data_IF_514350871540
#
_entry.id   IF_514350871540
#
_cell.length_a   1.000
_cell.length_b   1.000
_cell.length_c   1.000
_cell.angle_alpha   90.00
_cell.angle_beta   90.00
_cell.angle_gamma   90.00
#
_symmetry.space_group_name_H-M   'P 1'
#
loop_
_entity.id
_entity.type
_entity.pdbx_description
1 polymer ?
#
# COMPACT_ATOMS: atom_id res chain seq x y z
N UNK A 1 -2.48 7.21 17.24
CA UNK A 1 -3.06 8.29 17.85
C UNK A 1 -4.54 8.52 17.42
N UNK A 2 -5.77 8.74 18.07
CA UNK A 2 -7.00 8.84 16.92
C UNK A 2 -6.94 9.89 16.09
N UNK A 3 -7.50 9.35 15.21
CA UNK A 3 -7.70 10.93 13.90
C UNK A 3 -9.18 11.37 14.04
N UNK A 4 -8.49 12.64 13.85
CA UNK A 4 -9.48 13.83 14.05
C UNK A 4 -10.97 13.59 13.05
N UNK A 5 -11.82 14.20 13.72
CA UNK A 5 -13.02 13.92 12.94
C UNK A 5 -12.93 14.86 11.69
N UNK A 6 -12.53 15.92 11.67
CA UNK A 6 -11.82 17.07 10.61
C UNK A 6 -11.32 16.31 9.23
N UNK A 7 -9.88 15.31 10.09
CA UNK A 7 -9.29 14.98 9.00
C UNK A 7 -10.24 13.84 8.33
N UNK A 8 -10.87 13.37 8.87
CA UNK A 8 -11.86 12.00 8.38
C UNK A 8 -12.61 12.46 7.61
N UNK A 9 -13.49 13.65 7.71
CA UNK A 9 -14.14 14.27 6.35
C UNK A 9 -13.43 15.43 5.57
N UNK A 10 -12.49 15.34 5.40
CA UNK A 10 -11.86 15.93 4.55
C UNK A 10 -11.02 14.78 3.52
N UNK A 11 -10.67 13.76 4.19
CA UNK A 11 -10.21 12.54 3.42
C UNK A 11 -11.50 11.62 2.57
N UNK A 12 -12.48 11.59 3.30
CA UNK A 12 -13.89 11.30 2.44
C UNK A 12 -14.51 12.06 1.37
N UNK A 13 -13.80 13.77 1.63
CA UNK A 13 -14.45 14.28 0.41
C UNK A 13 -13.33 14.29 -0.66
N UNK A 14 -12.19 13.93 0.08
CA UNK A 14 -10.87 13.80 -1.14
C UNK A 14 -11.03 12.78 -2.08
N UNK A 15 -11.54 11.56 -1.62
CA UNK A 15 -12.12 10.12 -2.30
C UNK A 15 -13.52 10.41 -2.97
N UNK A 16 -14.62 10.95 -2.62
CA UNK A 16 -15.93 11.29 -3.23
C UNK A 16 -15.11 12.25 -4.52
N UNK A 17 -13.91 13.09 -4.41
CA UNK A 17 -14.06 13.83 -5.91
C UNK A 17 -13.04 13.29 -6.27
N UNK A 18 -12.45 11.78 -6.25
CA UNK A 18 -11.64 11.18 -7.12
C UNK A 18 -10.54 11.73 -6.76
N UNK A 19 -10.07 12.06 -6.29
CA UNK A 19 -8.52 13.12 -6.51
C UNK A 19 -7.34 11.90 -6.86
N UNK A 20 -7.45 11.19 -6.01
CA UNK A 20 -6.41 9.96 -5.81
C UNK A 20 -6.30 9.34 -7.56
N UNK A 21 -7.39 9.45 -8.55
CA UNK A 21 -6.79 9.37 -9.97
C UNK A 21 -5.84 9.97 -10.37
N UNK A 22 -5.08 10.94 -9.95
CA UNK A 22 -4.13 11.88 -10.23
C UNK A 22 -2.65 11.02 -10.05
N UNK A 23 -2.71 10.14 -8.78
CA UNK A 23 -1.54 9.57 -8.18
C UNK A 23 -1.67 7.64 -9.23
N UNK A 24 -3.07 7.25 -8.28
CA UNK A 24 -2.90 5.66 -9.11
C UNK A 24 -2.65 5.09 -10.33
N UNK A 25 -2.99 6.03 -11.54
CA UNK A 25 -2.54 5.65 -12.42
C UNK A 25 -1.26 5.89 -12.25
N UNK A 26 -0.48 7.05 -12.51
CA UNK A 26 0.80 7.56 -12.35
C UNK A 26 1.53 6.63 -11.85
N UNK A 27 1.18 6.18 -10.32
CA UNK A 27 2.19 5.19 -9.64
C UNK A 27 2.31 3.61 -10.34
N UNK A 28 0.95 3.32 -10.98
CA UNK A 28 0.88 1.99 -11.50
C UNK A 28 1.52 2.23 -12.80
N UNK A 29 1.44 2.84 -13.72
CA UNK A 29 2.30 3.28 -14.97
C UNK A 29 3.75 3.28 -14.14
N UNK A 30 4.31 3.97 -13.58
CA UNK A 30 5.78 4.20 -12.75
C UNK A 30 6.42 2.70 -12.53
N UNK A 31 5.41 1.86 -11.77
CA UNK A 31 5.71 0.24 -11.58
C UNK A 31 5.87 -0.77 -12.32
N UNK A 32 5.18 -0.47 -13.42
CA UNK A 32 5.38 -1.09 -14.87
C UNK A 32 6.90 -0.85 -15.52
N UNK A 33 6.53 0.66 -15.57
CA UNK A 33 7.79 0.91 -16.26
C UNK A 33 9.36 0.87 -15.45
N UNK A 34 9.07 0.86 -14.46
CA UNK A 34 10.47 0.62 -13.38
C UNK A 34 10.49 -0.98 -13.64
N UNK A 35 9.79 -1.73 -13.87
CA UNK A 35 9.89 -3.02 -14.12
C UNK A 35 10.32 -3.75 -15.41
N UNK A 36 10.10 -2.71 -16.62
CA UNK A 36 10.53 -2.63 -18.12
C UNK A 36 12.00 -1.91 -18.47
N UNK A 37 12.94 -1.43 -17.41
CA UNK A 37 13.72 -0.54 -16.99
C UNK A 37 13.49 0.68 -18.30
N UNK A 38 12.25 1.50 -17.81
CA UNK A 38 11.50 2.88 -18.54
C UNK A 38 11.58 3.17 -17.75
N UNK A 39 12.12 4.86 -18.70
CA UNK A 39 11.89 6.30 -17.40
C UNK A 39 10.69 6.15 -17.22
N UNK A 40 10.11 6.97 -16.14
CA UNK A 40 9.33 7.27 -15.47
C UNK A 40 9.35 8.83 -14.37
N UNK A 41 8.47 9.67 -14.08
CA UNK A 41 8.11 11.08 -13.72
C UNK A 41 8.28 10.53 -12.37
N UNK A 42 7.11 9.73 -11.30
CA UNK A 42 7.16 9.16 -10.34
C UNK A 42 8.21 8.41 -10.16
N UNK A 43 9.19 8.23 -8.73
CA UNK A 43 10.16 7.13 -8.37
C UNK A 43 9.28 6.29 -7.71
N UNK A 44 9.51 4.69 -8.42
CA UNK A 44 9.06 3.93 -7.49
C UNK A 44 10.55 2.86 -7.81
N UNK A 45 10.60 1.67 -6.69
CA UNK A 45 11.60 0.79 -6.67
C UNK A 45 10.55 -0.43 -6.42
N UNK A 46 11.15 -1.88 -6.69
CA UNK A 46 10.64 -2.68 -6.50
C UNK A 46 10.84 -3.44 -5.74
N UNK A 47 10.10 -4.31 -4.89
CA UNK A 47 11.12 -5.36 -4.01
C UNK A 47 10.60 -6.78 -4.68
N UNK A 48 11.26 -7.38 -4.46
CA UNK A 48 11.62 -8.61 -4.66
C UNK A 48 12.73 -9.49 -4.38
N UNK A 49 12.60 -9.64 -3.07
CA UNK A 49 13.37 -10.51 -1.77
C UNK A 49 12.63 -11.70 -1.21
N UNK A 50 13.60 -12.74 -1.19
CA UNK A 50 12.82 -14.33 -0.83
C UNK A 50 11.13 -14.48 -1.07
N UNK A 51 10.10 -14.22 0.34
CA UNK A 51 8.93 -13.99 -0.07
C UNK A 51 8.19 -12.70 0.12
N UNK A 52 8.62 -11.82 -0.17
CA UNK A 52 8.70 -10.64 -0.44
C UNK A 52 8.45 -10.25 -2.19
N UNK A 53 6.83 -9.25 -2.51
CA UNK A 53 6.72 -8.64 -3.59
C UNK A 53 6.14 -7.44 -3.27
N UNK A 54 6.53 -6.37 -3.80
CA UNK A 54 5.98 -5.25 -3.93
C UNK A 54 6.20 -3.77 -4.30
N UNK A 55 6.20 -2.96 -3.81
CA UNK A 55 6.48 -1.47 -4.64
C UNK A 55 7.32 -0.18 -3.30
N UNK A 56 7.92 0.53 -3.28
CA UNK A 56 8.24 1.49 -2.62
C UNK A 56 7.75 2.91 -3.75
N UNK A 57 6.56 3.44 -3.18
CA UNK A 57 6.09 5.12 -3.93
C UNK A 57 6.79 6.09 -2.92
N UNK A 58 7.98 6.64 -3.77
CA UNK A 58 8.21 7.78 -3.28
C UNK A 58 7.31 9.05 -3.66
N UNK A 59 7.54 10.00 -2.38
CA UNK A 59 7.20 11.30 -2.71
C UNK A 59 7.50 12.14 -3.45
N UNK A 60 6.70 12.62 -4.09
CA UNK A 60 7.22 13.80 -5.34
C UNK A 60 6.36 15.11 -5.11
N UNK A 61 7.27 15.98 -4.72
CA UNK A 61 6.43 17.12 -4.03
C UNK A 61 5.35 17.99 -5.28
N UNK A 62 5.12 17.64 -6.12
CA UNK A 62 4.09 17.96 -7.23
C UNK A 62 2.27 17.14 -6.73
N UNK A 63 2.70 16.21 -6.04
CA UNK A 63 1.36 15.74 -4.99
C UNK A 63 0.94 16.03 -3.40
N UNK A 64 1.94 16.53 -3.07
CA UNK A 64 1.65 17.76 -1.92
C UNK A 64 1.88 16.79 -0.89
N UNK A 65 1.78 16.73 0.81
CA UNK A 65 1.97 15.80 1.43
C UNK A 65 0.68 15.32 1.66
N UNK A 66 -0.05 16.37 2.01
CA UNK A 66 -1.74 16.16 2.58
C UNK A 66 -1.85 14.81 1.27
N UNK A 67 -2.50 14.87 0.22
CA UNK A 67 -2.51 13.89 -0.73
C UNK A 67 -1.52 12.81 -0.34
N UNK A 68 -0.60 12.86 -0.75
CA UNK A 68 0.37 11.17 0.02
C UNK A 68 -0.33 10.33 1.05
N UNK A 69 0.04 11.43 2.11
CA UNK A 69 -0.98 10.68 3.12
C UNK A 69 -1.89 10.45 2.69
N UNK A 70 -3.45 10.71 2.21
CA UNK A 70 -4.24 10.23 2.03
C UNK A 70 -4.40 9.26 1.00
N UNK A 71 -3.50 9.04 -0.30
CA UNK A 71 -2.96 7.85 -0.84
C UNK A 71 -2.61 6.86 0.04
N UNK A 72 -1.90 6.95 0.98
CA UNK A 72 -1.87 5.90 2.09
C UNK A 72 -3.14 4.94 2.75
N UNK A 73 -4.03 6.18 3.09
CA UNK A 73 -5.07 5.70 3.73
C UNK A 73 -6.09 5.35 2.46
N UNK A 74 -5.91 5.80 1.18
CA UNK A 74 -6.78 4.89 0.20
C UNK A 74 -5.90 3.72 0.29
N UNK A 75 -5.21 3.77 -0.06
CA UNK A 75 -4.03 2.27 -0.29
C UNK A 75 -4.70 1.09 0.71
N UNK A 76 -4.46 1.61 2.09
CA UNK A 76 -5.41 0.96 3.56
C UNK A 76 -6.85 0.34 3.51
N UNK A 77 -7.60 1.52 2.43
CA UNK A 77 -9.16 1.19 2.54
C UNK A 77 -9.27 0.33 1.61
N UNK A 78 -8.56 0.45 0.26
CA UNK A 78 -8.57 -0.85 -0.58
C UNK A 78 -8.26 -1.99 -0.25
N UNK A 79 -7.07 -2.20 0.42
CA UNK A 79 -6.60 -3.38 0.62
C UNK A 79 -8.24 -4.01 1.35
N UNK A 80 -8.09 -3.28 2.20
CA UNK A 80 -9.83 -3.87 3.05
C UNK A 80 -10.76 -4.51 2.36
N UNK A 81 -11.26 -3.66 1.46
CA UNK A 81 -12.35 -4.23 0.61
C UNK A 81 -11.92 -5.45 -0.11
N UNK A 82 -10.81 -5.69 -0.07
CA UNK A 82 -10.21 -6.77 -0.76
C UNK A 82 -10.36 -8.18 -0.38
N UNK A 83 -10.86 -7.66 1.10
CA UNK A 83 -11.29 -8.61 2.12
C UNK A 83 -10.04 -9.24 3.46
N UNK A 84 -9.30 -8.07 2.97
CA UNK A 84 -8.03 -8.39 3.98
C UNK A 84 -8.06 -7.78 5.44
N UNK A 85 -7.51 -8.45 6.75
CA UNK A 85 -8.44 -7.85 7.94
C UNK A 85 -7.25 -7.09 8.74
N UNK A 86 -7.17 -5.95 8.90
CA UNK A 86 -6.19 -5.40 9.87
C UNK A 86 -5.63 -6.02 11.11
N UNK A 87 -4.83 -6.51 11.16
CA UNK A 87 -4.42 -7.56 12.12
C UNK A 87 -3.47 -6.61 12.91
N UNK A 88 -2.61 -5.81 12.59
CA UNK A 88 -2.15 -4.71 13.34
C UNK A 88 -1.71 -3.20 13.18
N UNK A 89 -1.71 -2.27 13.79
CA UNK A 89 -1.42 -0.86 13.04
C UNK A 89 -0.20 -0.48 14.33
N UNK A 90 0.97 -0.19 14.18
CA UNK A 90 1.65 0.55 15.06
C UNK A 90 2.34 1.70 14.14
N UNK A 91 2.54 2.86 15.05
CA UNK A 91 3.30 3.78 15.06
C UNK A 91 4.54 4.05 15.74
N UNK A 92 5.66 3.95 14.99
CA UNK A 92 6.83 4.26 15.34
C UNK A 92 7.29 5.88 15.36
N UNK A 93 8.27 6.41 16.38
CA UNK A 93 8.88 7.89 16.03
C UNK A 93 10.36 7.37 16.38
N UNK A 94 11.14 7.50 16.04
CA UNK A 94 12.65 7.37 15.93
C UNK A 94 13.29 9.11 15.90
N UNK A 95 13.91 9.54 17.45
CA UNK A 95 14.74 10.75 17.18
C UNK A 95 16.24 10.71 16.61
N UNK A 96 16.89 10.34 16.11
CA UNK A 96 18.05 10.89 15.73
C UNK A 96 18.48 11.81 16.01
N UNK A 97 20.07 12.17 15.76
CA UNK A 97 20.79 13.57 16.40
C UNK A 97 20.15 14.91 15.39
N UNK A 98 20.36 14.55 14.20
CA UNK A 98 19.45 15.30 13.44
C UNK A 98 18.05 15.49 12.66
N UNK A 99 17.23 14.73 12.53
CA UNK A 99 15.89 14.58 12.41
C UNK A 99 15.55 13.52 12.96
N UNK A 100 14.17 13.57 12.87
CA UNK A 100 12.91 12.78 13.61
C UNK A 100 12.49 12.04 12.59
N UNK A 101 12.44 10.44 12.09
CA UNK A 101 11.68 9.89 11.97
C UNK A 101 10.40 9.38 12.13
N UNK A 102 9.01 9.18 11.28
CA UNK A 102 7.73 8.35 11.82
C UNK A 102 7.74 7.81 10.92
N UNK A 103 7.20 6.48 11.41
CA UNK A 103 7.07 4.96 10.43
C UNK A 103 5.44 4.89 11.17
N UNK A 104 4.47 4.91 10.31
CA UNK A 104 3.56 4.01 10.39
C UNK A 104 3.30 2.95 9.66
N UNK A 105 3.01 1.70 10.33
CA UNK A 105 3.15 0.27 9.97
C UNK A 105 2.06 -0.34 9.79
N UNK A 106 1.04 -0.65 8.97
CA UNK A 106 0.01 -1.88 8.64
C UNK A 106 0.10 -3.05 8.48
N UNK A 107 -0.05 -3.84 8.76
CA UNK A 107 -0.09 -5.70 8.76
C UNK A 107 -1.41 -5.74 8.48
N UNK A 108 -2.15 -6.55 7.43
CA UNK A 108 -3.46 -7.10 7.06
C UNK A 108 -2.73 -8.48 6.71
N UNK A 109 -4.02 -9.42 7.42
CA UNK A 109 -3.58 -11.16 7.04
C UNK A 109 -4.87 -10.93 6.01
N UNK A 110 -4.86 -12.22 5.18
CA UNK A 110 -5.59 -12.84 4.36
C UNK A 110 -7.13 -13.38 5.32
N UNK A 111 -8.16 -13.35 4.65
CA UNK A 111 -9.47 -13.66 5.21
C UNK A 111 -9.04 -15.44 5.32
N UNK A 112 -9.44 -15.64 6.38
CA UNK A 112 -9.15 -17.39 6.75
C UNK A 112 -10.62 -18.31 5.95
N UNK A 113 -9.65 -18.42 5.01
CA UNK A 113 -10.39 -19.39 4.18
C UNK A 113 -9.47 -20.58 3.34
N UNK A 114 -10.16 -22.15 3.16
CA UNK A 114 -9.08 -23.03 2.76
C UNK A 114 -9.47 -22.90 0.81
N UNK A 115 -8.64 -23.03 0.34
CA UNK A 115 -8.87 -23.67 -1.18
C UNK A 115 -9.96 -24.59 -1.68
N UNK A 116 -11.32 -24.15 -2.38
CA UNK A 116 -12.12 -25.22 -2.14
C UNK A 116 -11.30 -26.76 -2.82
N UNK A 117 -11.67 -27.62 -2.25
CA UNK A 117 -11.29 -28.76 -2.69
C UNK A 117 -9.91 -29.42 -2.60
N UNK A 118 -9.46 -28.41 -1.16
CA UNK A 118 -8.20 -28.76 -0.65
C UNK A 118 -8.34 -28.75 0.89
N UNK A 119 -7.30 -29.08 1.66
CA UNK A 119 -6.77 -28.63 3.39
C UNK A 119 -5.83 -27.68 2.97
N UNK A 120 -5.67 -26.92 2.09
CA UNK A 120 -4.77 -25.75 1.91
C UNK A 120 -5.30 -24.46 2.85
N UNK A 121 -4.46 -23.71 3.04
CA UNK A 121 -4.94 -22.45 3.87
C UNK A 121 -4.83 -21.39 2.35
N UNK A 122 -6.00 -20.73 2.16
CA UNK A 122 -5.93 -19.74 0.63
C UNK A 122 -5.49 -18.81 1.20
N UNK A 123 -3.78 -18.17 0.97
CA UNK A 123 -3.00 -17.18 1.73
C UNK A 123 -3.12 -16.25 0.57
N UNK A 124 -4.08 -16.23 -0.62
CA UNK A 124 -4.07 -15.14 -1.49
C UNK A 124 -2.83 -14.38 -1.93
N UNK A 125 -2.26 -13.51 -1.88
CA UNK A 125 -1.10 -12.66 -1.75
C UNK A 125 0.06 -12.91 -0.92
N UNK A 126 -0.58 -13.86 0.26
CA UNK A 126 0.22 -13.16 1.57
C UNK A 126 -0.21 -12.17 2.41
N UNK A 127 0.36 -12.15 3.61
CA UNK A 127 0.21 -10.78 4.33
C UNK A 127 0.32 -9.54 3.62
N UNK A 128 -0.33 -8.46 3.89
CA UNK A 128 0.02 -7.38 2.80
C UNK A 128 0.48 -6.43 4.03
N UNK A 129 1.89 -5.70 3.44
CA UNK A 129 2.47 -5.01 4.54
C UNK A 129 2.63 -3.56 3.86
N UNK A 130 1.53 -2.32 4.52
CA UNK A 130 1.65 -1.19 4.14
C UNK A 130 2.42 -0.33 5.15
N UNK A 131 3.45 0.47 4.77
CA UNK A 131 3.96 1.10 5.94
C UNK A 131 4.37 2.83 5.20
N UNK A 132 3.99 3.94 5.84
CA UNK A 132 4.21 5.33 5.67
C UNK A 132 5.26 6.02 6.35
N UNK A 133 6.51 6.32 5.69
CA UNK A 133 7.67 6.79 6.84
C UNK A 133 7.60 8.49 5.95
N UNK A 134 7.73 9.33 7.07
CA UNK A 134 8.29 10.69 7.73
C UNK A 134 9.29 11.09 8.05
N UNK A 135 10.27 12.10 7.50
CA UNK A 135 11.14 12.10 7.96
C UNK A 135 11.19 14.21 8.21
N UNK A 136 11.09 14.45 9.67
CA UNK A 136 10.72 15.87 10.17
C UNK A 136 9.16 15.85 9.52
N UNK A 137 8.22 15.08 9.71
CA UNK A 137 6.80 15.53 9.87
C UNK A 137 6.35 15.58 7.98
N UNK A 138 7.58 15.18 7.08
CA UNK A 138 7.41 15.66 5.99
C UNK A 138 7.61 13.98 5.30
N UNK A 139 6.14 13.83 4.11
CA UNK A 139 6.44 12.40 3.40
C UNK A 139 7.77 11.76 3.07
N UNK A 140 8.44 10.88 2.72
CA UNK A 140 9.60 10.26 2.02
C UNK A 140 8.80 9.32 1.22
N UNK A 141 8.15 8.69 1.53
CA UNK A 141 8.22 6.80 0.65
C UNK A 141 6.55 6.52 1.90
N UNK A 142 5.86 5.93 0.41
CA UNK A 142 5.09 4.40 1.38
C UNK A 142 5.92 3.30 0.85
N UNK A 143 5.73 2.31 1.68
CA UNK A 143 6.08 0.74 0.91
C UNK A 143 4.81 0.03 1.15
N UNK A 144 4.34 -0.81 0.30
CA UNK A 144 3.11 -1.59 -0.19
C UNK A 144 3.82 -3.02 -0.70
N UNK A 145 3.83 -3.82 0.16
CA UNK A 145 4.45 -5.24 -0.35
C UNK A 145 3.79 -6.16 0.06
N UNK A 146 3.41 -7.21 -0.32
CA UNK A 146 3.21 -8.42 0.47
C UNK A 146 4.43 -9.69 0.96
N UNK A 147 3.91 -10.71 2.06
CA UNK A 147 4.74 -11.07 2.16
C UNK A 147 3.95 -12.75 1.92
N UNK A 148 4.54 -13.37 1.17
CA UNK A 148 3.81 -15.26 1.40
C UNK A 148 4.72 -15.94 1.99
N UNK A 149 3.55 -16.78 2.75
CA UNK A 149 3.87 -18.35 3.76
C UNK A 149 4.62 -18.73 2.79
N UNK A 150 5.77 -19.80 3.07
CA UNK A 150 6.51 -20.11 2.28
C UNK A 150 6.30 -22.13 2.51
N UNK A 151 5.45 -22.16 3.80
CA UNK A 151 4.98 -23.29 3.92
C UNK A 151 3.80 -24.47 3.66
N UNK A 152 4.49 -25.60 3.58
CA UNK A 152 3.05 -26.23 2.70
C UNK A 152 1.97 -26.27 3.12
N UNK A 153 1.54 -26.33 4.17
CA UNK A 153 -0.12 -25.85 4.79
C UNK A 153 -0.65 -24.48 3.77
N UNK A 154 -0.16 -24.06 3.09
CA UNK A 154 -0.74 -22.51 2.53
C UNK A 154 -0.77 -22.92 0.50
N UNK A 155 -1.44 -22.26 -0.03
CA UNK A 155 -1.96 -22.34 -1.11
C UNK A 155 -0.01 -21.68 -1.64
N UNK A 156 -0.20 -21.96 -3.45
CA UNK A 156 0.67 -20.90 -3.61
C UNK A 156 -0.15 -19.57 -3.66
N UNK A 157 1.48 -18.35 -3.66
CA UNK A 157 0.50 -17.14 -3.70
C UNK A 157 0.54 -16.69 -4.87
N UNK A 158 -0.89 -15.82 -5.15
CA UNK A 158 -1.08 -15.00 -6.39
C UNK A 158 -0.13 -14.32 -6.59
N UNK A 159 0.13 -13.75 -7.82
CA UNK A 159 1.08 -12.86 -8.20
C UNK A 159 0.75 -11.44 -7.42
N UNK A 160 1.65 -10.53 -7.02
CA UNK A 160 1.69 -8.93 -6.25
C UNK A 160 0.75 -7.93 -7.51
N UNK A 161 1.11 -8.26 -8.65
CA UNK A 161 0.55 -7.32 -10.03
C UNK A 161 -0.67 -7.57 -10.01
N UNK A 162 -1.44 -8.33 -9.45
CA UNK A 162 -2.94 -8.46 -9.54
C UNK A 162 -3.36 -8.39 -8.33
N UNK A 163 -2.83 -7.81 -7.18
CA UNK A 163 -3.42 -7.01 -6.10
C UNK A 163 -2.98 -5.71 -6.56
N UNK A 164 -1.57 -5.75 -7.03
CA UNK A 164 -1.13 -4.00 -7.08
C UNK A 164 -2.58 -3.20 -8.56
N UNK A 165 -2.97 -4.22 -9.66
CA UNK A 165 -3.47 -3.57 -10.18
C UNK A 165 -4.95 -3.20 -9.80
N UNK A 166 -5.96 -4.14 -8.94
CA UNK A 166 -7.02 -4.37 -8.15
C UNK A 166 -6.61 -2.72 -7.36
N UNK A 167 -5.60 -2.40 -6.52
CA UNK A 167 -5.50 -1.78 -5.70
C UNK A 167 -5.17 0.07 -6.30
N UNK A 168 -4.76 0.17 -7.44
CA UNK A 168 -3.95 1.07 -8.32
C UNK A 168 -5.09 1.13 -9.31
N UNK A 169 -5.60 0.23 -9.69
CA UNK A 169 -6.72 0.52 -11.34
C UNK A 169 -8.24 -0.20 -11.00
N UNK A 170 -8.87 0.39 -9.59
CA UNK A 170 -10.25 -0.13 -9.51
C UNK A 170 -10.99 0.74 -10.23
N UNK A 171 -11.98 -0.57 -11.31
CA UNK A 171 -13.30 0.05 -12.26
C UNK A 171 -13.83 1.08 -11.95
N UNK A 172 -13.90 2.31 -11.25
CA UNK A 172 -14.20 3.39 -11.38
C UNK A 172 -14.26 4.20 -12.43
N UNK A 173 -15.45 4.49 -13.22
CA UNK A 173 -15.75 5.26 -14.26
C UNK A 173 -15.68 6.62 -13.60
N UNK A 174 -14.86 7.47 -13.99
CA UNK A 174 -14.77 8.91 -13.72
C UNK A 174 -16.34 9.76 -13.83
N UNK A 175 -17.02 10.36 -12.38
CA UNK A 175 -17.51 10.75 -12.41
C UNK A 175 -18.09 12.11 -12.96
#
# INVERSE_FOLDING_TARGET
MKRSAKYVATYHKWVEAQTYLNWTAPFYTAYHYKKAGLPCKLRVQLIEVESLRGAVFFYDPSIGAHNFGFFFELLSDRVKQHGYTLHSENELQVRHERYTEQVKKLLFTPPASDVPGSSLCNQLYGNVLLDYVQVNNYPGYIRFATNSYQDTFFSKPLPFEELLEKILRPQEKKK
#
